data_IF_462336201254
#
_entry.id   IF_462336201254
#
_cell.length_a   1.000
_cell.length_b   1.000
_cell.length_c   1.000
_cell.angle_alpha   90.00
_cell.angle_beta   90.00
_cell.angle_gamma   90.00
#
_symmetry.space_group_name_H-M   'P 1'
#
loop_
_entity.id
_entity.type
_entity.pdbx_description
1 polymer ?
#
# COMPACT_ATOMS: atom_id res chain seq x y z
N UNK A 1 17.11 -5.09 2.46
CA UNK A 1 16.28 -4.57 2.38
C UNK A 1 15.35 -4.62 3.91
N UNK A 2 14.78 -3.52 4.03
CA UNK A 2 14.39 -3.25 5.20
C UNK A 2 12.48 -3.56 4.81
N UNK A 3 11.83 -3.55 5.99
CA UNK A 3 10.80 -4.15 5.97
C UNK A 3 9.95 -3.48 7.40
N UNK A 4 9.04 -2.53 6.90
CA UNK A 4 8.14 -1.31 8.36
C UNK A 4 6.76 -1.36 7.74
N UNK A 5 6.33 -1.06 9.07
CA UNK A 5 4.90 -0.44 9.09
C UNK A 5 4.81 0.86 8.28
N UNK A 6 3.83 1.19 7.16
CA UNK A 6 4.19 2.16 6.87
C UNK A 6 3.28 3.50 7.47
N UNK A 7 3.97 4.65 7.62
CA UNK A 7 3.35 6.03 8.00
C UNK A 7 2.86 6.93 7.27
N UNK A 8 2.07 7.89 7.96
CA UNK A 8 1.69 9.13 7.21
C UNK A 8 2.83 10.06 6.62
N UNK A 9 3.97 10.13 7.11
CA UNK A 9 5.38 10.18 6.47
C UNK A 9 5.67 9.43 5.34
N UNK A 10 5.49 8.57 4.91
CA UNK A 10 5.56 7.48 3.71
C UNK A 10 4.58 7.90 2.61
N UNK A 11 3.67 8.41 3.12
CA UNK A 11 2.89 8.89 1.62
C UNK A 11 3.53 8.92 0.58
N UNK A 12 4.18 9.77 0.29
CA UNK A 12 5.14 10.06 -1.22
C UNK A 12 5.58 8.95 -1.79
N UNK A 13 6.16 8.39 -0.76
CA UNK A 13 7.08 7.09 -1.04
C UNK A 13 6.10 5.80 -1.97
N UNK A 14 5.24 5.90 -0.87
CA UNK A 14 3.88 4.84 -1.71
C UNK A 14 3.42 5.44 -2.42
N UNK A 15 2.93 6.33 -2.91
CA UNK A 15 2.33 7.18 -4.14
C UNK A 15 3.04 7.09 -5.18
N UNK A 16 4.06 6.81 -5.21
CA UNK A 16 5.31 6.98 -6.11
C UNK A 16 5.01 5.38 -6.81
N UNK A 17 5.42 4.15 -5.52
CA UNK A 17 5.41 2.75 -5.78
C UNK A 17 4.38 2.54 -6.26
N UNK A 18 2.89 2.80 -5.88
CA UNK A 18 1.71 2.81 -6.81
C UNK A 18 1.46 2.91 -7.74
N UNK A 19 1.73 4.27 -8.60
CA UNK A 19 1.77 4.71 -9.67
C UNK A 19 2.59 3.92 -10.17
N UNK A 20 3.30 3.01 -10.10
CA UNK A 20 4.38 2.84 -11.14
C UNK A 20 3.43 1.24 -10.77
N UNK A 21 2.89 0.60 -9.96
CA UNK A 21 1.98 -0.64 -10.07
C UNK A 21 0.91 -0.36 -10.75
N UNK A 22 0.39 0.88 -10.84
CA UNK A 22 -1.15 1.07 -12.44
C UNK A 22 -0.82 0.90 -13.24
N UNK A 23 0.67 1.32 -13.46
CA UNK A 23 0.65 1.80 -14.98
C UNK A 23 1.48 0.15 -15.13
N UNK A 24 2.77 -0.33 -14.94
CA UNK A 24 3.28 -1.95 -14.76
C UNK A 24 1.90 -2.90 -15.12
N UNK A 25 1.03 -2.95 -14.26
CA UNK A 25 0.42 -4.27 -13.91
C UNK A 25 -1.10 -3.71 -14.08
N UNK A 26 -1.26 -3.04 -15.01
CA UNK A 26 -2.51 -2.11 -15.19
C UNK A 26 -3.94 -3.03 -15.59
N UNK A 27 -3.97 -4.13 -15.86
CA UNK A 27 -5.05 -5.43 -16.12
C UNK A 27 -5.19 -5.95 -14.74
N UNK A 28 -4.65 -5.46 -13.97
CA UNK A 28 -5.02 -5.87 -12.47
C UNK A 28 -5.42 -5.18 -11.87
N UNK A 29 -5.58 -3.37 -11.97
CA UNK A 29 -6.44 -2.37 -11.18
C UNK A 29 -7.49 -2.19 -12.02
N UNK A 30 -8.60 -1.33 -11.67
CA UNK A 30 -9.59 -0.87 -12.28
C UNK A 30 -9.73 0.18 -12.23
N UNK A 31 -8.51 1.32 -11.99
CA UNK A 31 -7.86 2.70 -11.89
C UNK A 31 -6.62 3.21 -12.75
N UNK A 32 -6.56 3.79 -13.29
CA UNK A 32 -5.65 4.34 -13.84
C UNK A 32 -4.62 5.07 -13.35
N UNK A 33 -3.21 4.82 -13.79
CA UNK A 33 -2.32 6.10 -13.07
C UNK A 33 -2.89 7.40 -13.23
N UNK A 34 -3.25 7.62 -14.13
CA UNK A 34 -3.59 9.09 -14.19
C UNK A 34 -4.99 9.46 -13.10
N UNK A 35 -5.70 8.75 -13.55
CA UNK A 35 -7.12 9.20 -12.03
C UNK A 35 -6.44 8.90 -10.78
N UNK A 36 -5.31 7.78 -10.38
CA UNK A 36 -4.91 8.18 -8.76
C UNK A 36 -3.98 9.59 -8.58
N UNK A 37 -3.26 9.79 -9.75
CA UNK A 37 -2.27 10.72 -9.49
C UNK A 37 -2.73 11.81 -9.77
N UNK A 38 -4.29 12.52 -9.63
CA UNK A 38 -4.97 13.27 -9.16
C UNK A 38 -5.37 13.37 -8.08
N UNK A 39 -5.26 12.38 -6.94
CA UNK A 39 -6.03 12.29 -5.85
C UNK A 39 -5.05 13.23 -5.10
N UNK A 40 -5.27 13.74 -4.22
CA UNK A 40 -4.53 14.65 -3.11
C UNK A 40 -3.88 14.02 -2.26
N UNK A 41 -2.67 14.74 -1.30
CA UNK A 41 -1.64 13.58 -0.41
C UNK A 41 -2.86 12.65 0.39
N UNK A 42 -3.24 13.90 1.03
CA UNK A 42 -4.56 13.20 1.92
C UNK A 42 -5.29 11.75 2.03
N UNK A 43 -5.43 11.55 0.55
CA UNK A 43 -5.89 10.24 0.18
C UNK A 43 -4.92 9.46 0.40
N UNK A 44 -3.65 9.67 0.14
CA UNK A 44 -2.96 8.48 -0.03
C UNK A 44 -2.39 8.25 1.56
N UNK A 45 -2.32 9.39 2.26
CA UNK A 45 -2.52 9.07 3.18
C UNK A 45 -3.21 8.24 4.58
N UNK A 46 -4.20 8.08 4.06
CA UNK A 46 -5.37 6.91 4.73
C UNK A 46 -5.34 6.12 4.50
N UNK A 47 -4.88 6.10 3.14
CA UNK A 47 -4.97 4.35 2.33
C UNK A 47 -3.37 3.56 3.29
N UNK A 48 -2.77 4.42 3.82
CA UNK A 48 -1.84 3.49 4.85
C UNK A 48 -1.29 4.13 5.97
N UNK A 49 -2.26 5.01 6.60
CA UNK A 49 -2.73 4.97 7.60
C UNK A 49 -3.98 5.53 8.28
N UNK A 50 -4.50 3.85 8.69
CA UNK A 50 -5.95 3.75 9.00
C UNK A 50 -6.08 4.84 10.29
N UNK A 51 -7.29 6.10 10.38
CA UNK A 51 -6.87 5.90 11.74
C UNK A 51 -7.89 5.03 12.44
N UNK A 52 -8.75 4.47 12.52
CA UNK A 52 -9.49 3.29 12.95
C UNK A 52 -8.77 1.83 13.01
N UNK A 53 -7.29 1.95 12.76
CA UNK A 53 -6.69 0.36 12.90
C UNK A 53 -7.05 -0.75 12.57
N UNK A 54 -7.89 -0.49 11.87
CA UNK A 54 -8.78 -1.72 11.23
C UNK A 54 -8.05 -2.40 9.73
N UNK A 55 -6.59 -1.69 9.58
CA UNK A 55 -5.83 -2.17 8.51
C UNK A 55 -4.59 -1.42 9.09
N UNK A 56 -3.51 -2.34 8.22
CA UNK A 56 -2.21 -1.79 8.59
C UNK A 56 -1.25 -2.31 6.90
N UNK A 57 -0.43 -1.17 6.66
CA UNK A 57 0.22 -1.73 5.50
C UNK A 57 1.40 -1.84 6.09
N UNK A 58 2.38 -2.46 4.93
CA UNK A 58 3.90 -2.91 5.51
C UNK A 58 4.41 -2.64 4.53
N UNK A 59 5.61 -1.54 4.38
CA UNK A 59 6.59 -1.71 3.08
C UNK A 59 8.04 -2.13 3.24
N UNK A 60 8.31 -2.95 2.00
CA UNK A 60 9.57 -2.88 1.64
C UNK A 60 10.58 -1.78 1.05
N UNK A 61 11.53 -1.46 1.51
CA UNK A 61 12.47 -0.61 0.69
C UNK A 61 13.59 -1.21 0.66
N UNK A 62 14.72 -0.58 -0.15
CA UNK A 62 16.12 -0.59 -0.78
C UNK A 62 16.77 0.57 -0.65
N UNK A 63 17.42 1.26 0.40
CA UNK A 63 17.47 2.20 0.52
C UNK A 63 16.45 3.01 1.02
N UNK A 64 16.45 4.70 0.27
CA UNK A 64 15.14 5.28 0.20
C UNK A 64 13.89 5.29 -0.38
N UNK A 65 14.30 4.56 -1.48
CA UNK A 65 12.72 3.60 -2.46
C UNK A 65 12.28 2.85 -1.91
N UNK A 66 10.73 2.83 -1.93
CA UNK A 66 10.16 1.49 -1.63
C UNK A 66 9.55 0.86 -2.45
N UNK A 67 9.90 -0.69 -2.70
CA UNK A 67 10.16 -1.61 -3.86
C UNK A 67 8.49 -2.32 -3.36
N UNK A 68 7.95 -2.87 -2.19
CA UNK A 68 6.71 -3.75 -2.24
C UNK A 68 6.25 -2.76 -1.32
N UNK A 69 4.89 -3.61 -1.34
CA UNK A 69 3.93 -3.16 -0.63
C UNK A 69 2.62 -3.87 -0.23
N UNK A 70 1.99 -4.29 1.43
CA UNK A 70 1.13 -5.49 1.45
C UNK A 70 0.47 -4.54 2.94
N UNK A 71 -1.12 -4.76 2.52
CA UNK A 71 -1.84 -4.30 3.35
C UNK A 71 -2.70 -5.50 4.36
N UNK A 72 -2.88 -5.46 5.19
CA UNK A 72 -3.66 -6.43 5.52
C UNK A 72 -4.65 -5.89 6.47
N UNK A 73 -6.08 -6.17 6.46
CA UNK A 73 -7.60 -5.70 6.81
C UNK A 73 -7.68 -6.52 8.59
N UNK A 74 -8.03 -6.23 9.04
CA UNK A 74 -8.86 -6.75 10.47
C UNK A 74 -9.75 -6.52 10.29
N UNK A 75 -10.45 -7.50 10.89
CA UNK A 75 -12.09 -7.43 10.94
C UNK A 75 -12.50 -7.02 12.59
N UNK A 76 -13.20 -5.71 12.42
CA UNK A 76 -13.88 -5.04 13.43
C UNK A 76 -14.87 -6.10 14.00
N UNK A 77 -15.04 -7.13 14.22
CA UNK A 77 -16.46 -8.06 14.70
C UNK A 77 -15.36 -8.63 15.69
N UNK A 78 -16.19 -8.74 17.22
CA UNK A 78 -15.45 -9.29 18.26
C UNK A 78 -15.13 -10.81 17.76
N UNK A 79 -16.31 -11.09 17.17
CA UNK A 79 -16.14 -12.45 16.65
C UNK A 79 -15.07 -13.21 15.81
N UNK A 80 -14.21 -12.03 14.74
CA UNK A 80 -13.89 -12.30 13.81
C UNK A 80 -12.67 -11.45 14.25
N UNK A 81 -12.21 -10.77 14.87
CA UNK A 81 -11.19 -9.84 15.12
C UNK A 81 -9.45 -10.50 15.20
N UNK A 82 -9.92 -11.23 15.25
CA UNK A 82 -8.50 -12.40 15.14
C UNK A 82 -8.32 -13.15 13.55
N UNK A 83 -9.09 -12.94 12.62
CA UNK A 83 -8.98 -12.76 11.41
C UNK A 83 -8.21 -11.74 10.99
N UNK A 84 -7.29 -11.70 9.67
CA UNK A 84 -6.80 -11.04 8.90
C UNK A 84 -6.96 -10.91 7.34
N UNK A 85 -7.11 -10.18 6.42
CA UNK A 85 -6.76 -10.22 5.31
C UNK A 85 -6.29 -9.78 4.54
N UNK A 86 -5.29 -10.31 3.99
CA UNK A 86 -4.48 -9.53 2.66
C UNK A 86 -5.54 -8.65 1.48
N UNK A 87 -5.53 -7.44 1.72
CA UNK A 87 -6.03 -6.79 0.79
C UNK A 87 -5.22 -5.94 -0.55
N UNK A 88 -4.10 -6.20 -0.95
CA UNK A 88 -3.13 -5.39 -1.31
C UNK A 88 -2.08 -6.32 -1.04
N UNK A 89 -1.01 -6.27 -2.30
CA UNK A 89 -0.05 -6.99 -2.46
C UNK A 89 0.85 -6.07 -3.69
N UNK A 90 1.87 -5.57 -3.59
CA UNK A 90 3.09 -5.52 -5.18
C UNK A 90 4.20 -5.61 -4.58
N UNK A 91 5.21 -6.28 -5.19
CA UNK A 91 5.98 -5.65 -5.55
C UNK A 91 7.17 -5.82 -7.23
N UNK A 92 7.82 -4.32 -7.13
CA UNK A 92 8.52 -4.13 -8.04
C UNK A 92 9.13 -5.45 -8.70
N UNK A 93 8.69 -5.07 -10.04
CA UNK A 93 9.50 -6.75 -10.70
C UNK A 93 11.04 -7.17 -10.64
N UNK A 94 11.68 -5.89 -10.55
CA UNK A 94 13.39 -6.02 -10.65
C UNK A 94 13.27 -7.10 -9.03
N UNK A 95 12.65 -7.18 -7.98
CA UNK A 95 12.67 -7.44 -6.70
C UNK A 95 11.76 -8.92 -6.52
N UNK A 96 11.05 -9.61 -7.83
CA UNK A 96 10.66 -10.44 -7.77
C UNK A 96 11.60 -11.73 -7.56
N UNK A 97 12.07 -11.71 -7.04
CA UNK A 97 13.10 -13.00 -7.16
C UNK A 97 13.54 -13.79 -8.66
#
# INVERSE_FOLDING_TARGET
MHIAVLSASDAPRYRALMLHAYAAAADAFTSTPEERAAEPESWWVKRIADPKGFSVSFGASRGEQLIGTVTVEFSGKPKTRHKALIIGMFVVESERG
#
